data_IF_740842302980
#
_entry.id   IF_740842302980
#
_cell.length_a   1.000
_cell.length_b   1.000
_cell.length_c   1.000
_cell.angle_alpha   90.00
_cell.angle_beta   90.00
_cell.angle_gamma   90.00
#
_symmetry.space_group_name_H-M   'P 1'
#
loop_
_entity.id
_entity.type
_entity.pdbx_description
1 polymer ?
#
# COMPACT_ATOMS: atom_id res chain seq x y z
N UNK A 1 15.02 -1.64 -88.12
CA UNK A 1 13.92 -0.59 -87.37
C UNK A 1 13.72 -1.48 -86.16
N UNK A 2 14.00 -1.72 -84.83
CA UNK A 2 13.57 -1.98 -83.42
C UNK A 2 12.55 -1.52 -82.88
N UNK A 3 11.20 -2.33 -82.85
CA UNK A 3 10.23 -1.20 -81.73
C UNK A 3 10.92 -2.10 -80.75
N UNK A 4 10.82 -1.31 -79.47
CA UNK A 4 11.39 -1.36 -78.07
C UNK A 4 9.59 -1.49 -77.20
N UNK A 5 9.22 -2.22 -76.68
CA UNK A 5 7.89 -3.19 -76.36
C UNK A 5 8.28 -2.47 -74.66
N UNK A 6 7.71 -0.65 -74.09
CA UNK A 6 7.55 -0.54 -72.84
C UNK A 6 6.49 -1.43 -72.17
N UNK A 7 7.22 -2.42 -71.44
CA UNK A 7 5.96 -2.99 -70.18
C UNK A 7 5.90 -1.94 -68.81
N UNK A 8 4.90 -1.60 -68.66
CA UNK A 8 4.45 -0.59 -68.03
C UNK A 8 3.71 -1.49 -66.67
N UNK A 9 4.72 -1.82 -65.39
CA UNK A 9 4.41 -2.68 -64.12
C UNK A 9 3.34 -1.62 -63.05
N UNK A 10 1.88 -2.11 -63.49
CA UNK A 10 1.69 -0.86 -62.51
C UNK A 10 1.42 -1.57 -60.99
N UNK A 11 2.34 -1.03 -60.14
CA UNK A 11 2.03 -1.38 -58.76
C UNK A 11 1.03 -0.89 -57.76
N UNK A 12 0.17 -2.25 -57.67
CA UNK A 12 -1.15 -2.21 -57.15
C UNK A 12 -0.75 -1.88 -55.25
N UNK A 13 -0.66 -0.91 -55.00
CA UNK A 13 -0.63 -0.76 -53.36
C UNK A 13 -1.87 -0.68 -53.11
N UNK A 14 -2.15 -2.26 -52.33
CA UNK A 14 -3.11 -2.36 -51.58
C UNK A 14 -2.96 -1.43 -49.96
N UNK A 15 -3.93 -1.30 -49.80
CA UNK A 15 -3.55 -0.29 -48.81
C UNK A 15 -4.02 -1.80 -47.58
N UNK A 16 -3.60 -1.82 -46.81
CA UNK A 16 -3.35 -2.39 -45.81
C UNK A 16 -4.26 -2.09 -44.63
N UNK A 17 -5.36 -3.00 -44.38
CA UNK A 17 -6.19 -2.50 -43.62
C UNK A 17 -5.70 -2.61 -42.24
N UNK A 18 -5.34 -1.48 -41.75
CA UNK A 18 -4.91 -1.88 -40.34
C UNK A 18 -6.01 -2.06 -39.51
N UNK A 19 -6.34 -3.59 -39.45
CA UNK A 19 -7.23 -4.19 -38.42
C UNK A 19 -6.98 -3.83 -36.98
N UNK A 20 -8.20 -2.59 -36.49
CA UNK A 20 -8.44 -2.21 -35.03
C UNK A 20 -9.52 -3.26 -34.64
N UNK A 21 -9.27 -3.34 -33.32
CA UNK A 21 -10.38 -3.94 -32.17
C UNK A 21 -11.63 -3.18 -32.71
N UNK A 22 -12.67 -3.80 -32.45
CA UNK A 22 -14.14 -3.94 -33.11
C UNK A 22 -15.17 -4.09 -31.63
N UNK A 23 -15.90 -2.97 -31.48
CA UNK A 23 -16.91 -3.41 -30.47
C UNK A 23 -18.09 -2.61 -30.97
N UNK A 24 -19.34 -3.82 -31.01
CA UNK A 24 -20.34 -3.53 -31.02
C UNK A 24 -21.99 -2.81 -30.28
N UNK A 25 -22.51 -1.73 -30.43
CA UNK A 25 -23.61 -1.92 -29.33
C UNK A 25 -24.62 -2.72 -29.76
N UNK A 26 -25.66 -2.63 -29.13
CA UNK A 26 -27.12 -3.18 -29.04
C UNK A 26 -27.98 -2.44 -30.23
N UNK A 27 -27.72 -1.36 -30.09
CA UNK A 27 -28.28 -0.02 -30.89
C UNK A 27 -27.79 -0.32 -32.33
N UNK A 28 -26.72 -1.38 -32.89
CA UNK A 28 -26.06 -1.57 -33.93
C UNK A 28 -24.67 -0.39 -34.22
N UNK A 29 -24.93 0.68 -33.25
CA UNK A 29 -23.48 1.30 -33.56
C UNK A 29 -22.37 0.24 -33.16
N UNK A 30 -21.00 0.95 -34.22
CA UNK A 30 -19.90 0.58 -34.17
C UNK A 30 -18.61 1.48 -33.89
N UNK A 31 -17.94 1.14 -32.82
CA UNK A 31 -16.84 1.84 -32.70
C UNK A 31 -15.58 0.84 -32.63
N UNK A 32 -14.39 1.64 -33.52
CA UNK A 32 -13.13 1.63 -34.03
C UNK A 32 -12.06 1.68 -32.64
N UNK A 33 -11.14 1.04 -32.97
CA UNK A 33 -9.81 1.23 -31.25
C UNK A 33 -9.20 0.67 -31.55
N UNK A 34 -8.59 0.70 -30.15
CA UNK A 34 -7.48 -0.22 -29.24
C UNK A 34 -8.29 -0.76 -28.14
N UNK A 35 -9.30 -2.04 -27.73
CA UNK A 35 -9.81 -2.26 -26.31
C UNK A 35 -8.40 -2.26 -25.22
N UNK A 36 -8.19 -2.04 -24.10
CA UNK A 36 -7.64 -1.22 -23.14
C UNK A 36 -7.94 -2.66 -21.86
N UNK A 37 -9.08 -2.59 -21.00
CA UNK A 37 -9.66 -3.16 -20.44
C UNK A 37 -10.88 -3.18 -19.99
N UNK A 38 -12.16 -4.10 -19.68
CA UNK A 38 -13.40 -4.29 -18.37
C UNK A 38 -12.83 -4.08 -17.02
N UNK A 39 -13.24 -3.16 -16.59
CA UNK A 39 -13.36 -3.17 -15.16
C UNK A 39 -14.60 -1.93 -14.65
N UNK A 40 -14.63 -2.43 -13.16
CA UNK A 40 -16.20 -1.68 -13.13
C UNK A 40 -17.55 -1.15 -13.98
N UNK A 41 -17.62 -2.72 -14.49
CA UNK A 41 -18.85 -2.54 -15.45
C UNK A 41 -18.52 -1.95 -16.75
N UNK A 42 -17.51 -1.21 -17.16
CA UNK A 42 -17.23 -0.29 -18.42
C UNK A 42 -16.00 -0.74 -19.06
N UNK A 43 -16.36 -0.87 -20.46
CA UNK A 43 -14.92 -1.43 -21.18
C UNK A 43 -14.32 0.12 -21.73
N UNK A 44 -13.35 -0.25 -21.93
CA UNK A 44 -12.41 0.87 -21.74
C UNK A 44 -11.78 1.15 -23.49
N UNK A 45 -12.30 1.78 -24.11
CA UNK A 45 -11.54 1.96 -25.70
C UNK A 45 -11.08 3.05 -26.12
N UNK A 46 -9.58 2.65 -26.80
CA UNK A 46 -8.96 4.09 -27.09
C UNK A 46 -8.89 3.98 -28.07
N UNK A 47 -9.43 5.42 -28.88
CA UNK A 47 -9.81 5.99 -30.41
C UNK A 47 -8.88 6.88 -30.98
N UNK A 48 -8.39 6.89 -31.80
CA UNK A 48 -7.23 7.74 -32.63
C UNK A 48 -7.90 9.19 -31.91
N UNK A 49 -9.59 9.81 -32.37
CA UNK A 49 -9.90 11.10 -32.01
C UNK A 49 -10.62 11.54 -31.11
N UNK A 50 -10.42 10.31 -29.96
CA UNK A 50 -11.20 10.60 -28.40
C UNK A 50 -10.36 9.26 -27.42
N UNK A 51 -9.43 9.90 -26.64
CA UNK A 51 -8.17 9.08 -25.97
C UNK A 51 -8.69 8.11 -25.49
N UNK A 52 -9.71 8.18 -24.45
CA UNK A 52 -10.40 6.85 -23.90
C UNK A 52 -11.85 6.75 -23.92
N UNK A 53 -12.61 6.11 -24.53
CA UNK A 53 -13.66 5.63 -24.59
C UNK A 53 -14.31 5.22 -23.57
N UNK A 54 -15.20 5.44 -22.21
CA UNK A 54 -15.93 3.92 -20.89
C UNK A 54 -17.12 4.09 -22.29
N UNK A 55 -17.38 2.56 -22.39
CA UNK A 55 -18.43 2.19 -22.67
C UNK A 55 -19.46 1.30 -21.92
N UNK A 56 -20.41 1.49 -21.49
CA UNK A 56 -21.02 0.03 -20.00
C UNK A 56 -21.46 -0.84 -21.03
N UNK A 57 -21.08 -1.84 -19.87
CA UNK A 57 -20.52 -3.16 -20.51
C UNK A 57 -22.17 -3.96 -21.23
N UNK A 58 -23.30 -3.40 -20.43
CA UNK A 58 -24.33 -4.09 -20.95
C UNK A 58 -24.76 -3.44 -22.30
N UNK A 59 -24.47 -2.19 -22.83
CA UNK A 59 -25.00 -1.79 -24.08
C UNK A 59 -23.80 -2.31 -25.07
N UNK A 60 -23.25 -3.36 -24.70
CA UNK A 60 -22.38 -4.00 -25.88
C UNK A 60 -22.62 -5.28 -26.27
N UNK A 61 -22.88 -5.62 -27.29
CA UNK A 61 -23.23 -6.81 -27.95
C UNK A 61 -21.90 -7.50 -28.81
N UNK A 62 -21.11 -7.42 -29.27
CA UNK A 62 -20.45 -7.90 -29.74
C UNK A 62 -18.99 -7.45 -29.69
N UNK A 63 -17.72 -7.72 -28.76
CA UNK A 63 -16.04 -7.24 -29.16
C UNK A 63 -15.35 -8.30 -29.76
N UNK A 64 -14.60 -7.78 -31.42
CA UNK A 64 -14.32 -8.50 -31.50
C UNK A 64 -12.61 -7.74 -31.27
N UNK A 65 -11.56 -8.64 -31.47
CA UNK A 65 -10.23 -8.36 -31.47
C UNK A 65 -9.55 -8.27 -32.31
N UNK A 66 -8.14 -7.76 -32.65
CA UNK A 66 -7.03 -7.85 -33.48
C UNK A 66 -6.51 -8.78 -33.01
N UNK A 67 -5.66 -8.65 -31.29
CA UNK A 67 -5.17 -9.34 -30.76
C UNK A 67 -5.62 -10.27 -29.48
N UNK A 68 -5.26 -11.10 -29.08
CA UNK A 68 -6.00 -12.23 -27.89
C UNK A 68 -6.44 -10.96 -26.93
N UNK A 69 -7.41 -11.24 -26.68
CA UNK A 69 -7.92 -10.74 -25.00
C UNK A 69 -7.98 -11.71 -24.19
N UNK A 70 -7.24 -11.25 -22.60
CA UNK A 70 -7.18 -12.33 -21.61
C UNK A 70 -8.70 -11.97 -20.57
N UNK A 71 -9.57 -12.75 -20.61
CA UNK A 71 -10.92 -12.85 -20.35
C UNK A 71 -10.60 -13.65 -18.36
N UNK A 72 -10.92 -12.64 -17.79
CA UNK A 72 -10.76 -13.90 -16.32
C UNK A 72 -12.20 -13.69 -16.15
N UNK A 73 -12.94 -15.01 -15.58
CA UNK A 73 -13.97 -15.36 -14.99
C UNK A 73 -13.87 -15.57 -13.20
N UNK A 74 -15.59 -14.74 -12.84
CA UNK A 74 -15.25 -15.20 -11.25
C UNK A 74 -14.79 -16.19 -10.58
N UNK A 75 -14.61 -17.29 -11.13
CA UNK A 75 -14.38 -19.13 -10.74
C UNK A 75 -12.76 -18.64 -10.93
N UNK A 76 -11.63 -17.71 -11.47
CA UNK A 76 -10.15 -17.84 -11.72
C UNK A 76 -9.71 -18.40 -12.57
N UNK A 77 -11.04 -18.83 -13.84
CA UNK A 77 -10.48 -19.20 -14.86
C UNK A 77 -10.08 -18.28 -15.66
N UNK A 78 -8.53 -18.21 -16.46
CA UNK A 78 -8.11 -17.06 -17.27
C UNK A 78 -8.36 -18.16 -18.54
N UNK A 79 -8.86 -17.18 -19.56
CA UNK A 79 -9.21 -17.64 -21.15
C UNK A 79 -8.43 -16.50 -21.81
N UNK A 80 -7.73 -16.91 -23.10
CA UNK A 80 -7.53 -16.32 -24.06
C UNK A 80 -8.36 -16.34 -25.50
N UNK A 81 -9.12 -14.60 -25.81
CA UNK A 81 -10.25 -14.96 -26.77
C UNK A 81 -9.49 -14.32 -27.80
N UNK A 82 -10.44 -14.40 -28.68
CA UNK A 82 -10.23 -13.58 -29.74
C UNK A 82 -11.76 -12.80 -30.28
N UNK A 83 -12.42 -13.35 -30.02
CA UNK A 83 -13.67 -12.37 -29.77
C UNK A 83 -14.63 -13.01 -28.38
N UNK A 84 -16.19 -12.27 -28.21
CA UNK A 84 -17.21 -11.97 -27.25
C UNK A 84 -17.87 -12.12 -28.04
N UNK A 85 -19.08 -12.22 -28.02
CA UNK A 85 -20.56 -12.36 -27.99
C UNK A 85 -21.88 -12.34 -27.19
N UNK A 86 -22.71 -11.44 -27.24
CA UNK A 86 -23.42 -11.52 -26.10
C UNK A 86 -24.56 -12.40 -26.39
N UNK A 87 -25.36 -13.55 -26.12
CA UNK A 87 -26.37 -13.88 -26.07
C UNK A 87 -27.13 -14.42 -24.61
N UNK A 88 -27.80 -13.34 -24.65
CA UNK A 88 -29.33 -13.01 -23.45
C UNK A 88 -28.51 -13.01 -22.23
N UNK A 89 -28.66 -13.87 -21.50
CA UNK A 89 -27.86 -14.00 -20.15
C UNK A 89 -26.44 -14.28 -20.55
N UNK A 90 -25.71 -14.97 -21.05
CA UNK A 90 -24.40 -15.86 -21.64
C UNK A 90 -23.67 -15.00 -22.44
N UNK A 91 -22.37 -15.23 -22.73
CA UNK A 91 -21.54 -14.80 -23.13
C UNK A 91 -20.39 -15.88 -23.99
N UNK A 92 -20.28 -15.62 -25.23
CA UNK A 92 -19.89 -16.58 -26.10
C UNK A 92 -18.51 -16.45 -26.09
N UNK A 93 -17.92 -16.66 -25.85
CA UNK A 93 -15.87 -16.44 -25.87
C UNK A 93 -15.25 -17.51 -27.07
N UNK A 94 -15.27 -16.91 -28.46
CA UNK A 94 -14.16 -17.13 -29.19
C UNK A 94 -12.63 -17.65 -28.91
N UNK A 95 -12.51 -18.41 -27.79
CA UNK A 95 -10.94 -18.23 -27.60
C UNK A 95 -10.26 -18.70 -28.74
N UNK A 96 -8.67 -18.27 -28.65
CA UNK A 96 -7.42 -18.13 -29.50
C UNK A 96 -7.36 -19.44 -29.74
N UNK A 97 -7.80 -20.60 -29.64
CA UNK A 97 -7.50 -21.61 -30.01
C UNK A 97 -8.97 -22.69 -30.87
N UNK A 98 -9.56 -21.67 -31.41
CA UNK A 98 -10.94 -21.60 -31.96
C UNK A 98 -11.79 -22.23 -31.40
N UNK A 99 -12.15 -22.70 -29.91
CA UNK A 99 -13.29 -23.17 -29.14
C UNK A 99 -14.42 -22.02 -28.80
N UNK A 100 -15.55 -22.70 -28.59
CA UNK A 100 -16.43 -21.63 -28.09
C UNK A 100 -16.46 -21.99 -26.56
N UNK A 101 -16.77 -21.36 -25.73
CA UNK A 101 -16.83 -21.51 -24.28
C UNK A 101 -17.47 -20.63 -24.59
N UNK A 102 -18.90 -20.66 -22.91
CA UNK A 102 -20.14 -20.29 -22.86
C UNK A 102 -19.73 -19.87 -21.47
N UNK A 103 -20.38 -18.43 -21.36
CA UNK A 103 -19.81 -17.98 -19.65
C UNK A 103 -21.31 -17.48 -19.18
N UNK A 104 -21.66 -17.45 -18.02
CA UNK A 104 -22.63 -16.66 -17.77
C UNK A 104 -22.21 -15.19 -17.72
N UNK A 105 -22.83 -14.20 -17.97
CA UNK A 105 -22.74 -13.18 -18.23
C UNK A 105 -22.21 -12.07 -16.73
N UNK A 106 -23.01 -12.59 -16.29
CA UNK A 106 -22.20 -12.23 -14.53
C UNK A 106 -21.29 -12.55 -13.94
N UNK A 107 -20.31 -13.54 -14.54
CA UNK A 107 -19.44 -14.37 -14.38
C UNK A 107 -18.23 -13.95 -15.24
N UNK A 108 -18.24 -13.14 -16.25
CA UNK A 108 -17.36 -12.04 -16.16
C UNK A 108 -16.53 -11.33 -15.31
N UNK A 109 -15.58 -11.49 -15.19
CA UNK A 109 -15.13 -10.68 -13.85
C UNK A 109 -14.37 -9.80 -14.62
N UNK A 110 -12.97 -9.97 -15.56
CA UNK A 110 -11.97 -9.09 -16.27
C UNK A 110 -12.37 -9.54 -17.64
N UNK A 111 -11.66 -8.31 -18.54
CA UNK A 111 -11.33 -8.55 -19.96
C UNK A 111 -10.08 -7.23 -20.02
N UNK A 112 -8.97 -8.21 -20.44
CA UNK A 112 -7.52 -7.56 -20.65
C UNK A 112 -6.84 -6.88 -22.25
N UNK A 113 -6.64 -6.12 -22.82
CA UNK A 113 -5.39 -6.35 -23.41
C UNK A 113 -4.56 -6.83 -22.89
N UNK A 114 -3.57 -7.48 -24.02
CA UNK A 114 -2.38 -8.25 -23.65
C UNK A 114 -1.19 -7.27 -22.89
N UNK A 115 -1.31 -5.60 -23.29
CA UNK A 115 -0.69 -4.70 -22.89
C UNK A 115 -0.92 -4.54 -20.79
N UNK A 116 -2.48 -4.43 -21.48
CA UNK A 116 -2.95 -4.62 -19.56
C UNK A 116 -3.14 -5.65 -18.84
N UNK A 117 -2.74 -7.06 -19.51
CA UNK A 117 -3.10 -8.25 -18.77
C UNK A 117 -1.06 -8.24 -18.18
N UNK A 118 -0.33 -7.43 -19.18
CA UNK A 118 1.33 -7.74 -18.40
C UNK A 118 1.06 -6.75 -17.42
N UNK A 119 0.40 -5.47 -17.76
CA UNK A 119 0.46 -4.44 -16.28
C UNK A 119 0.20 -5.03 -15.24
N UNK A 120 -1.34 -5.62 -15.26
CA UNK A 120 -1.62 -6.35 -14.56
C UNK A 120 -0.82 -7.45 -13.15
N UNK A 121 -0.23 -8.16 -14.28
CA UNK A 121 0.87 -9.24 -13.85
C UNK A 121 2.25 -8.57 -13.18
N UNK A 122 2.65 -7.56 -13.47
CA UNK A 122 3.61 -6.53 -13.01
C UNK A 122 2.93 -6.53 -11.48
N UNK A 123 2.13 -5.87 -11.74
CA UNK A 123 1.45 -5.23 -10.71
C UNK A 123 0.91 -6.53 -9.19
N UNK A 124 0.70 -7.84 -9.78
CA UNK A 124 0.30 -9.03 -8.82
C UNK A 124 2.20 -9.06 -7.87
N UNK A 125 2.80 -8.64 -8.71
CA UNK A 125 4.41 -9.19 -8.28
C UNK A 125 4.99 -7.81 -8.36
N UNK A 126 5.12 -6.76 -7.72
CA UNK A 126 6.29 -5.41 -8.00
C UNK A 126 7.05 -6.19 -7.08
N UNK A 127 8.43 -5.82 -8.10
CA UNK A 127 9.75 -5.79 -7.40
C UNK A 127 10.06 -5.44 -6.26
N UNK A 128 11.17 -5.64 -5.58
CA UNK A 128 11.01 -5.23 -3.81
C UNK A 128 11.60 -3.96 -3.74
N UNK A 129 11.89 -2.71 -4.71
CA UNK A 129 12.26 -1.94 -4.84
C UNK A 129 11.33 -0.80 -5.56
N UNK A 130 9.75 -1.74 -5.73
CA UNK A 130 9.03 -0.59 -6.63
C UNK A 130 7.53 -1.09 -5.94
N UNK A 131 6.82 0.03 -5.51
CA UNK A 131 5.36 0.56 -4.96
C UNK A 131 5.51 1.06 -3.77
N UNK A 132 6.60 1.13 -2.54
CA UNK A 132 7.00 1.94 -1.90
C UNK A 132 6.49 3.09 -1.93
N UNK A 133 5.33 3.64 -0.86
CA UNK A 133 5.04 4.48 -0.59
C UNK A 133 5.33 5.55 1.15
N UNK A 134 5.67 6.13 1.08
CA UNK A 134 5.75 6.92 2.57
C UNK A 134 6.54 8.63 2.86
N UNK A 135 6.59 9.02 3.51
CA UNK A 135 7.38 10.26 3.96
C UNK A 135 8.29 10.14 4.85
N UNK A 136 8.20 11.37 5.09
CA UNK A 136 9.65 11.95 6.45
C UNK A 136 8.76 12.77 6.55
N UNK A 137 9.29 13.54 8.19
CA UNK A 137 8.59 14.91 8.63
C UNK A 137 10.06 15.20 9.42
N UNK A 138 10.17 16.06 9.74
CA UNK A 138 10.69 16.86 9.98
C UNK A 138 10.22 18.35 10.93
N UNK A 139 10.62 18.17 12.40
CA UNK A 139 9.94 19.29 13.11
C UNK A 139 11.29 19.90 14.36
N UNK A 140 11.25 21.35 14.27
CA UNK A 140 12.58 21.99 14.85
C UNK A 140 11.60 23.06 15.59
N UNK A 141 12.33 23.56 16.97
CA UNK A 141 11.62 24.40 17.31
C UNK A 141 13.28 24.91 18.22
N UNK A 142 13.17 26.06 18.32
CA UNK A 142 14.55 26.80 18.55
C UNK A 142 13.68 28.46 19.67
N UNK A 143 14.73 28.49 21.43
CA UNK A 143 13.78 28.95 22.22
C UNK A 143 15.46 30.12 22.01
N UNK A 144 15.28 31.60 22.28
CA UNK A 144 16.01 32.02 23.03
C UNK A 144 16.04 33.71 23.55
N UNK A 145 16.75 33.87 24.53
CA UNK A 145 16.24 34.89 25.08
C UNK A 145 15.68 34.64 27.32
N UNK A 146 14.65 34.54 27.55
CA UNK A 146 14.29 34.33 28.70
C UNK A 146 14.40 32.36 29.02
N UNK A 147 13.97 32.15 27.62
CA UNK A 147 14.32 30.24 27.34
C UNK A 147 15.46 30.23 26.13
N UNK A 148 15.90 28.88 26.78
CA UNK A 148 17.25 28.71 25.66
C UNK A 148 16.99 27.32 25.42
N UNK A 149 15.69 27.19 24.43
CA UNK A 149 15.55 25.48 23.75
C UNK A 149 15.93 24.94 22.54
N UNK A 150 16.43 23.80 21.95
CA UNK A 150 16.64 23.22 21.31
C UNK A 150 15.57 22.25 21.18
N UNK A 151 14.31 22.20 20.15
CA UNK A 151 13.42 20.57 20.18
C UNK A 151 14.14 20.32 18.65
N UNK A 152 14.41 18.97 18.18
CA UNK A 152 13.96 18.47 17.37
C UNK A 152 13.09 17.31 16.98
N UNK A 153 12.50 16.72 15.63
CA UNK A 153 11.55 15.40 15.94
C UNK A 153 11.83 15.29 14.25
N UNK A 154 12.34 13.96 14.04
CA UNK A 154 13.04 13.62 13.18
C UNK A 154 11.72 12.54 12.90
N UNK A 155 11.26 11.58 11.68
CA UNK A 155 10.80 10.73 11.50
C UNK A 155 10.69 10.12 10.35
N UNK A 156 10.66 9.02 9.71
CA UNK A 156 9.79 8.55 8.63
C UNK A 156 9.54 7.40 8.09
N UNK A 157 8.77 6.81 7.81
CA UNK A 157 8.10 5.76 7.35
C UNK A 157 7.85 5.31 6.02
N UNK A 158 8.08 3.72 5.95
CA UNK A 158 7.98 3.27 4.04
C UNK A 158 6.58 2.22 4.76
N UNK A 159 6.25 2.17 3.60
CA UNK A 159 5.49 1.12 3.29
C UNK A 159 5.15 0.67 2.17
N UNK A 160 5.53 -1.05 1.13
CA UNK A 160 5.31 -1.57 0.38
C UNK A 160 4.31 -2.10 0.36
N UNK A 161 2.95 -2.35 -0.51
CA UNK A 161 1.52 -2.85 -0.34
C UNK A 161 1.32 -3.39 -1.53
N UNK A 162 1.72 -5.29 -1.77
CA UNK A 162 1.11 -6.16 -2.62
C UNK A 162 -0.26 -6.50 -2.75
N UNK A 163 -1.01 -7.04 -3.46
CA UNK A 163 -2.18 -7.63 -3.09
C UNK A 163 -2.04 -8.81 -2.28
N UNK A 164 -1.30 -9.64 -2.08
CA UNK A 164 -0.87 -10.35 -0.75
C UNK A 164 -0.02 -10.14 0.72
N UNK A 165 0.56 -9.24 0.73
CA UNK A 165 1.72 -8.72 1.57
C UNK A 165 1.73 -7.66 1.81
N UNK A 166 2.76 -6.83 3.00
CA UNK A 166 2.94 -5.69 2.97
C UNK A 166 3.98 -5.53 4.06
N UNK A 167 5.17 -4.61 3.70
CA UNK A 167 6.43 -4.72 4.48
C UNK A 167 6.31 -3.09 4.62
N UNK A 168 6.58 -3.17 6.17
CA UNK A 168 6.33 -1.43 6.59
C UNK A 168 7.53 -1.27 7.58
N UNK A 169 8.32 0.13 7.14
CA UNK A 169 9.71 0.42 7.78
C UNK A 169 8.98 1.97 8.24
N UNK A 170 9.40 2.08 9.71
CA UNK A 170 9.75 3.17 10.28
C UNK A 170 10.60 3.95 11.21
N UNK A 171 10.80 4.78 11.26
CA UNK A 171 11.89 5.66 12.11
C UNK A 171 11.26 6.56 12.79
N UNK A 172 11.31 7.02 14.00
CA UNK A 172 11.11 8.42 14.60
C UNK A 172 12.10 8.41 16.05
N UNK A 173 12.49 9.66 15.96
CA UNK A 173 13.93 10.08 16.71
C UNK A 173 13.42 11.50 17.34
N UNK A 174 13.37 11.73 18.92
CA UNK A 174 13.38 13.07 19.27
C UNK A 174 14.20 13.63 20.27
N UNK A 175 14.93 14.52 20.09
CA UNK A 175 15.97 15.16 20.96
C UNK A 175 15.27 16.45 21.71
N UNK A 176 15.27 16.88 22.39
CA UNK A 176 14.83 18.13 23.35
C UNK A 176 15.88 18.27 24.55
N UNK A 177 16.68 19.52 24.43
CA UNK A 177 17.31 20.47 25.54
C UNK A 177 17.05 21.75 25.54
N UNK A 178 17.15 22.01 26.87
CA UNK A 178 17.64 22.68 27.81
C UNK A 178 18.71 23.66 27.68
N UNK A 179 19.09 24.69 26.92
CA UNK A 179 20.27 24.64 26.78
C UNK A 179 20.41 26.30 28.10
N UNK A 180 20.06 26.30 28.91
CA UNK A 180 20.43 27.56 29.69
C UNK A 180 21.04 25.96 31.06
N UNK A 181 19.99 25.49 31.42
CA UNK A 181 20.34 24.14 32.32
C UNK A 181 21.08 22.99 31.97
N UNK A 182 21.71 23.02 30.96
CA UNK A 182 22.36 22.16 30.24
C UNK A 182 21.41 20.56 30.15
N UNK A 183 20.29 20.68 30.28
CA UNK A 183 19.59 19.74 30.89
C UNK A 183 18.37 18.99 29.69
N UNK A 184 18.72 17.67 29.50
CA UNK A 184 18.13 17.02 28.13
C UNK A 184 16.45 16.37 28.76
N UNK A 185 16.04 16.95 28.20
CA UNK A 185 14.71 16.57 28.50
C UNK A 185 14.01 15.42 27.78
N UNK A 186 14.25 15.10 26.39
CA UNK A 186 14.01 14.05 25.80
C UNK A 186 15.29 13.93 24.91
N UNK A 187 15.96 12.56 24.44
CA UNK A 187 16.70 11.76 23.60
C UNK A 187 16.44 10.52 23.44
N UNK A 188 15.31 10.27 22.49
CA UNK A 188 14.68 8.51 21.97
C UNK A 188 15.49 7.98 20.37
N UNK A 189 15.49 7.38 19.76
CA UNK A 189 15.41 6.92 18.79
C UNK A 189 14.96 5.35 18.94
N UNK A 190 13.67 5.49 17.92
CA UNK A 190 12.99 4.35 17.12
C UNK A 190 13.06 3.82 15.66
N UNK A 191 13.08 2.84 15.97
CA UNK A 191 12.59 2.17 14.67
C UNK A 191 12.64 0.38 14.31
N UNK A 192 11.57 0.15 13.64
CA UNK A 192 11.36 -0.89 13.33
C UNK A 192 11.28 -1.53 11.76
N UNK A 193 11.03 -3.09 11.35
CA UNK A 193 10.47 -3.45 10.48
C UNK A 193 9.56 -4.18 10.49
N UNK A 194 8.33 -4.42 9.76
CA UNK A 194 7.30 -5.55 9.76
C UNK A 194 6.95 -6.18 8.50
N UNK A 195 6.60 -7.19 8.36
CA UNK A 195 6.24 -7.83 7.39
C UNK A 195 4.88 -8.67 7.78
N UNK A 196 3.74 -8.44 6.72
CA UNK A 196 2.70 -9.31 6.90
C UNK A 196 1.96 -9.68 5.44
N UNK A 197 1.41 -10.97 5.41
CA UNK A 197 0.93 -11.68 4.42
C UNK A 197 -0.73 -12.37 4.71
N UNK A 198 -1.28 -11.93 3.54
CA UNK A 198 -2.56 -11.90 3.38
C UNK A 198 -2.46 -13.51 4.02
N UNK A 199 -3.29 -14.63 5.19
CA UNK A 199 -3.76 -15.90 4.90
C UNK A 199 -4.92 -15.92 4.22
N UNK A 200 -5.84 -14.95 4.42
CA UNK A 200 -7.03 -15.01 4.13
C UNK A 200 -7.61 -13.57 3.67
N UNK A 201 -8.70 -13.39 3.40
CA UNK A 201 -9.41 -11.77 2.76
C UNK A 201 -9.41 -11.19 4.20
N UNK A 202 -9.86 -11.92 5.91
CA UNK A 202 -9.87 -11.36 6.79
C UNK A 202 -9.06 -11.52 7.85
N UNK A 203 -7.74 -12.44 7.65
CA UNK A 203 -6.51 -12.82 8.56
C UNK A 203 -5.54 -12.83 7.53
N UNK A 204 -4.28 -12.20 8.51
CA UNK A 204 -3.59 -11.82 8.10
C UNK A 204 -2.26 -12.61 8.94
N UNK A 205 -0.77 -13.18 8.89
CA UNK A 205 0.28 -13.65 10.16
C UNK A 205 1.37 -12.23 9.60
N UNK A 206 1.84 -11.91 10.93
CA UNK A 206 3.09 -11.15 10.76
C UNK A 206 4.08 -11.53 11.69
N UNK A 207 5.39 -11.05 11.28
CA UNK A 207 6.84 -10.86 11.66
C UNK A 207 7.25 -9.61 12.28
N UNK A 208 7.57 -9.45 13.04
CA UNK A 208 7.99 -7.66 13.55
C UNK A 208 9.64 -7.73 14.12
N UNK A 209 10.55 -6.68 14.18
CA UNK A 209 11.89 -6.65 14.39
C UNK A 209 11.84 -4.76 14.78
N UNK A 210 11.41 -4.75 16.04
CA UNK A 210 11.66 -3.17 16.60
C UNK A 210 12.92 -2.58 17.45
N UNK A 211 13.47 -1.39 17.31
CA UNK A 211 14.73 -1.46 18.19
C UNK A 211 14.09 0.01 18.91
N UNK A 212 14.50 -0.06 19.86
CA UNK A 212 14.15 1.65 20.77
C UNK A 212 15.64 1.82 21.54
N UNK A 213 16.28 3.32 21.51
CA UNK A 213 16.72 4.08 22.58
C UNK A 213 16.41 5.39 23.21
N UNK A 214 16.57 5.12 25.00
CA UNK A 214 15.91 6.14 25.15
C UNK A 214 16.69 6.37 26.50
N UNK A 215 17.83 7.90 26.48
CA UNK A 215 18.41 7.92 27.26
C UNK A 215 18.10 8.74 28.76
N UNK A 216 16.51 9.09 28.69
CA UNK A 216 15.90 9.27 29.95
C UNK A 216 15.13 7.83 30.54
N UNK A 217 15.11 6.93 30.20
CA UNK A 217 15.20 5.74 30.79
C UNK A 217 16.61 4.76 30.91
N UNK A 218 17.72 5.61 30.59
CA UNK A 218 18.97 4.54 31.12
C UNK A 218 18.90 3.19 30.03
N UNK A 219 17.76 3.47 29.18
CA UNK A 219 17.99 2.59 28.10
C UNK A 219 18.51 2.61 26.82
N UNK A 220 20.02 1.93 26.79
CA UNK A 220 21.19 2.01 26.07
C UNK A 220 20.50 1.41 24.42
N UNK A 221 19.44 0.07 24.85
CA UNK A 221 18.99 -0.34 23.57
C UNK A 221 17.97 -1.86 23.76
N UNK A 222 16.61 -1.16 23.74
CA UNK A 222 16.03 -2.58 23.56
C UNK A 222 15.09 -3.27 21.94
N UNK A 223 15.77 -4.45 21.80
CA UNK A 223 15.08 -4.92 20.90
C UNK A 223 14.12 -5.68 20.63
N UNK A 224 12.80 -6.10 20.04
CA UNK A 224 12.05 -6.89 20.57
C UNK A 224 11.95 -7.67 18.82
N UNK A 225 12.23 -8.95 18.82
CA UNK A 225 11.52 -9.94 17.45
C UNK A 225 10.23 -10.11 18.09
N UNK A 226 9.27 -10.42 17.27
CA UNK A 226 8.18 -10.79 17.76
C UNK A 226 7.42 -11.25 15.94
N UNK A 227 6.17 -11.82 16.27
CA UNK A 227 5.04 -12.16 15.48
C UNK A 227 3.78 -13.07 15.85
N UNK A 228 2.98 -13.23 14.80
CA UNK A 228 1.73 -12.94 15.59
C UNK A 228 0.47 -13.41 13.86
N UNK A 229 -0.69 -12.69 14.98
CA UNK A 229 -2.12 -12.98 13.45
C UNK A 229 -2.41 -11.69 13.92
N UNK A 230 -3.14 -11.41 12.55
CA UNK A 230 -4.06 -10.18 12.59
C UNK A 230 -5.18 -10.57 11.89
N UNK A 231 -6.41 -9.75 12.70
CA UNK A 231 -7.91 -9.70 11.96
C UNK A 231 -8.19 -8.57 11.41
N UNK A 232 -8.51 -8.33 9.97
CA UNK A 232 -9.42 -7.40 9.72
C UNK A 232 -10.58 -6.63 9.95
N UNK A 233 -11.12 -6.59 11.16
CA UNK A 233 -12.10 -5.96 11.74
C UNK A 233 -13.19 -5.36 10.72
N UNK A 234 -12.03 -4.21 9.81
CA UNK A 234 -13.03 -3.30 8.95
C UNK A 234 -11.78 -3.19 8.10
N UNK A 235 -12.35 -3.02 6.86
CA UNK A 235 -11.21 -3.46 5.50
C UNK A 235 -11.84 -2.83 4.79
N UNK A 236 -12.28 -1.22 4.81
CA UNK A 236 -13.04 -0.01 3.40
C UNK A 236 -11.86 0.72 2.99
N UNK A 237 -12.57 1.13 1.33
CA UNK A 237 -11.63 1.92 1.36
C UNK A 237 -11.26 3.19 2.05
N UNK A 238 -12.21 3.62 3.26
CA UNK A 238 -11.73 4.95 4.08
C UNK A 238 -11.09 4.53 5.31
N UNK A 239 -11.64 3.47 6.09
CA UNK A 239 -11.40 2.94 7.08
C UNK A 239 -11.10 1.79 7.38
N UNK A 240 -9.47 1.57 7.91
CA UNK A 240 -9.10 -0.18 8.07
C UNK A 240 -9.37 0.25 10.03
N UNK A 241 -9.86 -1.21 10.64
CA UNK A 241 -9.68 -1.31 11.84
C UNK A 241 -9.25 -2.74 12.20
N UNK A 242 -8.01 -2.95 12.92
CA UNK A 242 -7.62 -4.44 12.97
C UNK A 242 -6.72 -4.50 13.89
N UNK A 243 -7.12 -5.88 14.91
CA UNK A 243 -7.11 -6.37 15.88
C UNK A 243 -5.74 -7.62 15.70
N UNK A 244 -4.80 -7.41 16.83
CA UNK A 244 -3.43 -8.42 16.47
C UNK A 244 -3.19 -9.49 17.64
N UNK A 245 -2.76 -10.32 17.63
CA UNK A 245 -2.51 -11.00 18.87
C UNK A 245 -0.95 -11.92 18.28
N UNK A 246 -0.37 -11.69 19.41
CA UNK A 246 1.01 -12.61 19.03
C UNK A 246 1.85 -12.73 20.31
N UNK A 247 3.37 -13.36 19.93
CA UNK A 247 4.26 -13.05 20.67
C UNK A 247 5.59 -12.42 20.40
N UNK A 248 6.57 -11.99 21.45
CA UNK A 248 7.73 -11.60 21.53
C UNK A 248 9.21 -11.59 22.01
N UNK A 249 10.04 -11.80 21.61
CA UNK A 249 11.24 -11.83 22.65
C UNK A 249 11.85 -10.36 22.57
N UNK A 250 12.03 -10.05 24.09
CA UNK A 250 12.69 -8.60 24.20
C UNK A 250 13.82 -8.51 24.88
N UNK A 251 15.03 -7.96 24.22
CA UNK A 251 16.16 -7.87 25.01
C UNK A 251 16.34 -6.20 25.63
N UNK A 252 16.78 -5.88 26.33
CA UNK A 252 16.97 -4.63 26.89
C UNK A 252 17.87 -4.82 27.37
N UNK A 253 19.32 -3.72 27.56
CA UNK A 253 20.44 -3.42 28.07
C UNK A 253 20.66 -1.98 28.37
N UNK A 254 20.83 -1.86 29.63
CA UNK A 254 20.33 -0.73 30.02
C UNK A 254 21.98 0.21 30.39
N UNK A 255 22.34 1.21 30.23
CA UNK A 255 23.69 2.27 30.74
C UNK A 255 24.08 2.00 31.80
N UNK A 256 23.02 1.58 32.70
CA UNK A 256 23.31 0.68 34.40
C UNK A 256 24.24 -0.45 34.70
N UNK A 257 24.50 -1.19 33.02
CA UNK A 257 24.99 -2.34 33.52
C UNK A 257 23.77 -3.78 33.23
N UNK A 258 22.56 -3.30 33.43
CA UNK A 258 21.69 -4.36 33.39
C UNK A 258 21.42 -4.72 32.53
N UNK A 259 20.81 -6.21 32.45
CA UNK A 259 20.92 -6.42 30.96
C UNK A 259 19.54 -7.77 30.85
N UNK A 260 18.15 -7.62 30.55
CA UNK A 260 16.88 -8.46 30.39
C UNK A 260 16.45 -8.93 29.34
N UNK A 261 16.37 -10.60 29.56
CA UNK A 261 15.80 -11.03 28.34
C UNK A 261 14.20 -11.49 29.02
N UNK A 262 13.02 -11.49 27.70
CA UNK A 262 11.93 -12.18 28.70
C UNK A 262 11.27 -12.42 27.24
N UNK A 263 10.27 -12.87 27.48
CA UNK A 263 9.21 -13.58 26.10
C UNK A 263 7.95 -12.28 26.94
N UNK A 264 7.62 -11.55 26.23
CA UNK A 264 6.11 -11.06 26.04
C UNK A 264 4.59 -11.79 24.93
N UNK A 265 3.69 -11.42 25.34
CA UNK A 265 2.20 -11.57 24.66
C UNK A 265 2.70 -10.44 24.02
N UNK A 266 1.99 -9.90 22.34
CA UNK A 266 1.24 -9.14 22.22
C UNK A 266 0.44 -8.87 22.00
N UNK A 267 -0.79 -7.94 22.20
CA UNK A 267 -1.79 -7.31 21.83
C UNK A 267 -2.18 -6.11 21.63
N UNK A 268 -2.84 -5.98 20.19
CA UNK A 268 -3.15 -4.54 20.24
C UNK A 268 -3.90 -4.10 18.37
N UNK A 269 -4.49 -3.33 18.26
CA UNK A 269 -4.79 -2.56 17.86
C UNK A 269 -4.71 -1.68 16.96
N UNK A 270 -5.16 -1.30 15.66
CA UNK A 270 -4.72 -0.66 14.16
C UNK A 270 -5.66 0.27 13.92
N UNK A 271 -5.70 1.42 14.21
CA UNK A 271 -6.80 1.77 12.87
C UNK A 271 -6.11 3.09 12.42
N UNK A 272 -6.98 3.06 11.05
CA UNK A 272 -7.05 4.47 10.38
C UNK A 272 -7.84 4.88 8.62
N UNK A 273 -8.33 5.72 9.41
CA UNK A 273 -9.32 6.53 9.19
C UNK A 273 -8.87 7.75 8.24
N UNK A 274 -9.54 7.45 7.14
CA UNK A 274 -9.75 8.74 6.10
C UNK A 274 -10.84 9.93 6.66
N UNK A 275 -10.34 10.95 6.97
CA UNK A 275 -11.21 11.86 7.32
C UNK A 275 -12.27 12.65 6.31
N UNK A 276 -10.92 13.26 5.70
CA UNK A 276 -11.72 13.55 3.95
C UNK A 276 -10.05 13.47 2.82
N UNK A 277 -10.65 14.04 1.72
CA UNK A 277 -9.38 13.58 1.02
C UNK A 277 -7.70 13.76 1.23
N UNK A 278 -8.16 15.03 1.98
CA UNK A 278 -6.81 15.70 2.53
C UNK A 278 -6.29 15.28 4.08
N UNK A 279 -6.98 14.94 4.76
CA UNK A 279 -6.82 14.78 6.05
C UNK A 279 -7.27 12.99 6.53
N UNK A 280 -6.04 12.53 7.11
CA UNK A 280 -5.82 10.95 8.02
C UNK A 280 -5.67 11.12 9.11
N UNK A 281 -6.54 10.41 9.75
CA UNK A 281 -5.87 10.07 11.32
C UNK A 281 -5.48 8.03 11.05
N UNK A 282 -3.92 8.09 12.32
CA UNK A 282 -4.01 6.84 12.11
C UNK A 282 -3.66 6.85 13.93
N UNK A 283 -4.02 5.29 14.31
CA UNK A 283 -3.81 5.03 15.82
C UNK A 283 -2.88 3.77 16.16
N UNK A 284 -2.58 3.35 16.93
CA UNK A 284 -2.24 1.91 17.17
C UNK A 284 -1.82 1.92 19.13
N UNK A 285 -2.54 1.04 19.36
CA UNK A 285 -2.69 1.01 20.75
C UNK A 285 -2.28 -0.55 21.16
N UNK A 286 -1.00 -0.97 21.43
CA UNK A 286 -0.55 -2.16 22.49
C UNK A 286 -0.36 -2.38 23.64
N UNK A 287 -0.79 -3.22 23.93
CA UNK A 287 0.05 -4.12 25.53
C UNK A 287 1.03 -5.05 25.23
N UNK A 288 1.77 -5.39 26.07
CA UNK A 288 3.01 -6.62 26.23
C UNK A 288 3.14 -6.82 27.62
N UNK A 289 2.29 -7.99 28.02
CA UNK A 289 1.77 -8.71 28.84
C UNK A 289 3.70 -9.75 29.18
N UNK A 290 3.81 -9.60 30.47
CA UNK A 290 5.64 -9.99 30.56
C UNK A 290 5.10 -11.95 30.58
N UNK A 291 5.75 -12.65 29.72
CA UNK A 291 5.16 -14.29 29.85
C UNK A 291 6.49 -14.54 30.73
N UNK A 292 7.75 -14.45 30.85
CA UNK A 292 8.63 -14.99 31.22
C UNK A 292 10.13 -13.46 32.13
N UNK A 293 10.65 -13.98 33.02
CA UNK A 293 11.50 -12.75 33.70
C UNK A 293 10.48 -11.85 34.78
N UNK A 294 10.00 -10.98 34.65
CA UNK A 294 9.24 -10.58 35.70
C UNK A 294 7.53 -10.62 35.48
N UNK A 295 7.11 -11.88 35.75
CA UNK A 295 5.62 -11.88 35.42
C UNK A 295 4.52 -11.24 36.07
N UNK A 296 3.44 -10.94 35.49
CA UNK A 296 2.86 -9.89 36.14
C UNK A 296 3.15 -7.91 35.43
N UNK A 297 4.33 -8.17 35.03
CA UNK A 297 5.05 -6.87 34.55
C UNK A 297 4.00 -6.57 33.12
N UNK A 298 4.25 -5.45 32.62
CA UNK A 298 3.64 -4.84 30.99
C UNK A 298 4.15 -4.06 30.85
N UNK A 299 4.33 -3.95 29.24
CA UNK A 299 4.62 -2.40 28.60
C UNK A 299 3.10 -1.81 27.74
N UNK A 300 3.10 -0.76 27.75
CA UNK A 300 1.84 0.21 27.06
C UNK A 300 2.13 0.73 26.21
N UNK A 301 2.18 1.14 24.64
CA UNK A 301 2.58 1.63 23.47
C UNK A 301 1.19 2.20 22.62
N UNK A 302 0.99 3.45 22.77
CA UNK A 302 0.51 3.98 22.12
C UNK A 302 0.71 4.95 21.26
N UNK A 303 0.60 5.07 19.90
CA UNK A 303 0.81 6.16 18.84
C UNK A 303 -0.68 6.65 18.08
N UNK A 304 -0.95 8.35 17.97
CA UNK A 304 -1.62 8.08 17.24
C UNK A 304 -1.36 9.85 16.67
N UNK A 305 -2.24 9.64 15.50
CA UNK A 305 -1.66 10.72 14.34
C UNK A 305 -2.51 11.66 13.52
N UNK A 306 -2.42 12.81 13.39
CA UNK A 306 -3.41 13.47 12.13
C UNK A 306 -2.20 14.19 11.39
N UNK A 307 -2.77 13.66 9.58
CA UNK A 307 -1.63 13.78 8.41
C UNK A 307 -3.02 14.81 7.56
N UNK A 308 -2.37 15.63 7.38
CA UNK A 308 -2.97 16.77 6.73
C UNK A 308 -2.36 17.40 5.52
N UNK A 309 -2.80 16.79 4.42
CA UNK A 309 -2.00 17.22 3.00
C UNK A 309 -2.65 18.60 2.76
N UNK A 310 -1.31 19.86 2.39
CA UNK A 310 -1.51 21.09 2.16
C UNK A 310 -1.10 20.91 0.84
N UNK A 311 -0.34 20.36 0.36
CA UNK A 311 -0.08 20.48 -1.60
C UNK A 311 0.29 18.63 -1.40
N UNK A 312 0.60 18.55 -2.87
CA UNK A 312 1.16 17.21 -3.81
C UNK A 312 2.05 16.62 -3.16
N UNK A 313 3.34 17.36 -1.96
CA UNK A 313 4.29 16.91 -1.67
C UNK A 313 4.30 17.25 0.00
N UNK A 314 4.01 18.25 0.29
CA UNK A 314 4.07 18.62 1.41
C UNK A 314 2.43 17.92 2.50
N UNK A 315 2.70 18.18 4.07
CA UNK A 315 1.65 17.82 4.78
C UNK A 315 2.27 18.14 6.16
N UNK A 316 1.17 18.57 6.90
CA UNK A 316 1.13 18.75 7.97
C UNK A 316 0.85 17.39 8.96
N UNK A 317 2.06 17.55 10.52
CA UNK A 317 1.52 16.30 10.79
C UNK A 317 1.31 16.81 12.39
N UNK A 318 0.25 16.21 13.34
CA UNK A 318 0.78 16.24 14.72
C UNK A 318 0.67 14.48 15.02
N UNK A 319 1.66 14.82 15.91
CA UNK A 319 1.53 13.23 16.77
C UNK A 319 1.38 13.36 18.21
N UNK A 320 1.05 12.12 19.09
CA UNK A 320 1.21 11.89 20.25
C UNK A 320 1.58 10.23 20.26
N UNK A 321 2.44 10.31 21.09
CA UNK A 321 3.15 9.41 21.42
C UNK A 321 3.46 8.52 23.08
N UNK A 322 2.91 7.70 23.13
CA UNK A 322 2.79 7.62 24.95
C UNK A 322 3.69 5.71 25.05
N UNK A 323 4.23 5.74 25.63
CA UNK A 323 5.12 4.75 26.48
C UNK A 323 4.99 4.17 27.94
N UNK A 324 4.27 3.43 28.42
CA UNK A 324 4.31 3.00 29.46
C UNK A 324 4.88 1.71 30.01
N UNK A 325 6.20 1.70 31.30
CA UNK A 325 6.00 0.57 31.78
C UNK A 325 5.90 0.59 33.62
N UNK A 326 5.75 -0.79 33.38
CA UNK A 326 5.10 -1.12 34.85
C UNK A 326 5.63 -1.35 36.03
N UNK A 327 6.78 -1.22 35.97
CA UNK A 327 7.89 -1.58 36.55
C UNK A 327 9.18 -0.77 36.37
N UNK A 328 9.67 0.41 35.86
CA UNK A 328 10.38 1.02 35.57
C UNK A 328 11.74 0.85 36.68
N UNK A 329 13.21 1.04 36.27
CA UNK A 329 13.98 1.51 36.63
C UNK A 329 13.82 2.09 37.66
N UNK A 330 14.72 2.32 38.89
CA UNK A 330 14.52 2.71 40.07
C UNK A 330 15.39 4.69 39.70
N UNK A 331 14.12 5.10 39.92
CA UNK A 331 14.79 6.46 39.74
C UNK A 331 14.61 7.41 38.37
N UNK A 332 13.62 6.37 37.40
CA UNK A 332 12.87 6.54 36.17
C UNK A 332 11.35 6.76 36.39
N UNK A 333 11.03 7.44 35.38
CA UNK A 333 9.32 7.37 35.90
C UNK A 333 8.92 6.09 34.56
N UNK A 334 7.79 5.69 35.15
CA UNK A 334 6.85 4.44 34.03
C UNK A 334 6.07 4.92 32.71
N UNK A 335 6.00 6.26 32.42
CA UNK A 335 5.17 6.84 31.79
C UNK A 335 6.35 7.69 30.68
N UNK A 336 6.25 7.85 29.61
CA UNK A 336 6.81 9.09 28.42
C UNK A 336 6.00 9.11 27.37
N UNK A 337 4.82 10.57 27.69
CA UNK A 337 4.36 11.33 26.33
C UNK A 337 5.02 12.06 25.96
N UNK A 338 5.34 11.92 24.63
CA UNK A 338 5.56 12.49 23.59
C UNK A 338 4.63 13.01 22.53
N UNK A 339 4.30 14.42 22.85
CA UNK A 339 3.83 15.51 21.57
C UNK A 339 4.87 15.82 20.18
N UNK A 340 4.54 15.38 19.00
CA UNK A 340 4.99 16.41 18.06
C UNK A 340 4.23 16.84 17.37
N UNK A 341 4.86 18.16 16.23
CA UNK A 341 3.90 18.78 15.00
C UNK A 341 5.19 19.27 14.12
N UNK A 342 4.93 19.12 12.94
CA UNK A 342 5.99 19.52 12.08
C UNK A 342 5.39 18.85 10.03
N UNK A 343 6.43 19.31 9.64
CA UNK A 343 6.23 19.11 7.87
C UNK A 343 6.85 18.12 7.53
N UNK A 344 5.55 17.46 7.21
CA UNK A 344 5.89 15.79 6.31
C UNK A 344 5.95 15.66 5.26
N UNK A 345 6.99 15.41 4.38
CA UNK A 345 7.18 15.32 2.46
C UNK A 345 6.81 13.84 2.63
N UNK A 346 5.98 13.76 1.57
CA UNK A 346 5.22 12.59 0.80
C UNK A 346 5.85 11.95 -0.06
N UNK A 347 6.49 11.33 0.10
CA UNK A 347 7.13 10.07 -1.18
C UNK A 347 6.10 9.26 -1.95
N UNK A 348 5.76 9.72 -3.30
CA UNK A 348 4.87 9.00 -4.05
C UNK A 348 5.91 7.80 -4.48
N UNK A 349 6.02 6.29 -4.45
CA UNK A 349 6.75 5.38 -4.99
C UNK A 349 6.17 5.85 -6.63
N UNK A 350 7.41 6.19 -7.54
CA UNK A 350 6.80 6.28 -9.03
C UNK A 350 6.36 5.40 -9.51
N UNK A 351 4.83 4.90 -9.52
CA UNK A 351 3.98 4.54 -10.36
C UNK A 351 2.92 4.93 -11.42
N UNK A 352 4.01 5.30 -12.64
CA UNK A 352 3.37 5.82 -13.34
C UNK A 352 2.58 4.40 -13.84
#
# INVERSE_FOLDING_TARGET
MSSKSLLAVALICLPSLAAADQVVLKNGDRLTGSIVKLDDNKLTLKTDFADAVAIKWEAISKVAAEKPLYVQTSDQQKLSVSSLSRQDSEIVLDTSDHREVHVPAANLAALRSQSEQQVYEKSLHPGLMEGWVGGANFGLALARGNSATTNLAIGANMDRKTRNDKISLYEASVYNKDNITDTVSANTIRGGIRYERNITKKVFGYVSGDFESNDLQKLDIRSIIGGGLGYHLIAAPKTTFDILGGMAWTHEKYGTGISNNYATASIGQEWTQKLSDRTSFNERAYIFPYLSGSTGDYRFAFDAGFTTKISRIFAWQITASDRYVSNPLPGTKGNDLLLTTGLAITLAGGGK
#
